data_IF_844136905045
#
_entry.id   IF_844136905045
#
_cell.length_a   1.000
_cell.length_b   1.000
_cell.length_c   1.000
_cell.angle_alpha   90.00
_cell.angle_beta   90.00
_cell.angle_gamma   90.00
#
_symmetry.space_group_name_H-M   'P 1'
#
loop_
_entity.id
_entity.type
_entity.pdbx_description
1 polymer ?
#
# COMPACT_ATOMS: atom_id res chain seq x y z
N UNK A 1 8.23 20.50 -3.90
CA UNK A 1 6.94 21.86 -3.66
C UNK A 1 6.84 21.97 -1.70
N UNK A 2 7.54 23.34 -1.18
CA UNK A 2 7.11 23.48 -0.07
C UNK A 2 5.37 23.80 0.41
N UNK A 3 4.80 22.83 1.22
CA UNK A 3 3.85 23.25 1.45
C UNK A 3 3.69 23.19 3.20
N UNK A 4 2.03 23.77 3.60
CA UNK A 4 1.80 23.66 4.70
C UNK A 4 0.80 23.73 5.09
N UNK A 5 -0.55 23.06 6.13
CA UNK A 5 -1.62 23.21 6.49
C UNK A 5 -1.60 24.97 7.05
N UNK A 6 -2.83 25.46 6.78
CA UNK A 6 -3.08 26.86 7.73
C UNK A 6 -3.49 26.78 8.85
N UNK A 7 -2.71 27.22 10.11
CA UNK A 7 -3.01 27.36 11.46
C UNK A 7 -4.41 27.53 12.01
N UNK A 8 -5.12 28.47 11.69
CA UNK A 8 -6.79 28.29 11.56
C UNK A 8 -7.21 27.32 11.19
N UNK A 9 -8.73 26.93 11.64
CA UNK A 9 -9.79 26.78 10.62
C UNK A 9 -10.77 27.36 11.47
N UNK A 10 -11.57 28.37 10.67
CA UNK A 10 -12.84 29.23 10.67
C UNK A 10 -14.07 28.77 10.12
N UNK A 11 -13.93 27.47 9.32
CA UNK A 11 -14.87 26.86 8.76
C UNK A 11 -15.89 25.90 9.94
N UNK A 12 -17.41 25.79 9.71
CA UNK A 12 -18.58 25.29 10.25
C UNK A 12 -18.62 23.66 9.92
N UNK A 13 -17.81 23.15 9.46
CA UNK A 13 -17.73 21.75 8.68
C UNK A 13 -16.37 21.04 8.76
N UNK A 14 -16.22 20.04 9.23
CA UNK A 14 -15.00 19.21 9.32
C UNK A 14 -14.04 19.39 7.60
N UNK A 15 -12.54 19.71 7.74
CA UNK A 15 -12.17 19.69 6.50
C UNK A 15 -11.25 18.32 6.48
N UNK A 16 -11.98 17.12 5.92
CA UNK A 16 -11.19 15.63 6.11
C UNK A 16 -10.70 15.49 4.93
N UNK A 17 -9.63 14.76 4.66
CA UNK A 17 -8.93 14.68 3.65
C UNK A 17 -8.51 13.07 3.73
N UNK A 18 -7.98 12.33 2.76
CA UNK A 18 -7.52 10.76 2.61
C UNK A 18 -5.81 10.86 2.01
N UNK A 19 -5.12 10.84 2.86
CA UNK A 19 -3.42 11.03 1.65
C UNK A 19 -3.63 9.44 0.92
N UNK A 20 -3.58 9.76 -0.28
CA UNK A 20 -3.20 8.75 -1.19
C UNK A 20 -1.78 8.95 -2.39
N UNK A 21 -0.50 8.94 -1.23
CA UNK A 21 0.23 9.23 -2.91
C UNK A 21 0.74 8.58 -3.60
N UNK A 22 1.52 8.96 -5.09
CA UNK A 22 2.11 8.31 -6.11
C UNK A 22 2.95 7.81 -5.58
N UNK A 23 3.09 6.63 -5.61
CA UNK A 23 4.49 5.62 -5.10
C UNK A 23 4.28 4.38 -6.51
N UNK A 24 6.01 4.29 -7.69
CA UNK A 24 5.45 3.74 -8.40
C UNK A 24 6.60 2.41 -8.63
N UNK A 25 5.82 1.67 -9.11
CA UNK A 25 6.76 0.58 -8.61
C UNK A 25 8.15 0.53 -9.17
N UNK A 26 9.58 -0.11 -8.58
CA UNK A 26 10.87 0.32 -8.47
C UNK A 26 11.24 -0.33 -7.17
N UNK A 27 12.49 -0.36 -7.26
CA UNK A 27 13.45 -1.58 -6.69
C UNK A 27 13.16 -0.90 -5.26
N UNK A 28 13.56 0.36 -5.20
CA UNK A 28 13.25 0.78 -3.89
C UNK A 28 12.20 0.76 -2.99
N UNK A 29 11.29 0.65 -3.78
CA UNK A 29 9.82 0.27 -3.10
C UNK A 29 9.34 -0.90 -2.94
N UNK A 30 9.95 -1.60 -3.48
CA UNK A 30 9.26 -3.29 -3.61
C UNK A 30 9.68 -3.47 -1.55
N UNK A 31 10.03 -3.24 -0.77
CA UNK A 31 10.48 -3.77 0.45
C UNK A 31 9.38 -2.80 1.02
N UNK A 32 8.92 -1.90 1.14
CA UNK A 32 7.61 -0.85 1.57
C UNK A 32 6.53 -1.91 1.40
N UNK A 33 6.71 -2.55 -0.14
CA UNK A 33 5.08 -3.09 -0.35
C UNK A 33 5.23 -4.61 0.52
N UNK A 34 6.43 -5.03 0.43
CA UNK A 34 6.35 -6.27 1.40
C UNK A 34 5.63 -6.38 2.78
N UNK A 35 6.32 -5.16 3.48
CA UNK A 35 5.57 -4.63 5.04
C UNK A 35 4.50 -4.18 4.83
N UNK A 36 4.04 -3.49 4.10
CA UNK A 36 2.38 -2.44 3.74
C UNK A 36 1.67 -4.19 3.73
N UNK A 37 2.07 -4.96 2.60
CA UNK A 37 1.00 -5.82 2.49
C UNK A 37 0.88 -6.76 3.73
N UNK A 38 2.12 -7.22 4.56
CA UNK A 38 1.93 -7.76 5.85
C UNK A 38 1.20 -6.67 6.90
N UNK A 39 1.61 -5.43 7.15
CA UNK A 39 0.72 -4.94 8.12
C UNK A 39 -0.67 -4.72 7.55
N UNK A 40 -1.03 -4.69 6.44
CA UNK A 40 -2.52 -5.01 6.37
C UNK A 40 -3.19 -5.92 6.24
N UNK A 41 -2.57 -7.24 6.40
CA UNK A 41 -3.10 -8.39 6.42
C UNK A 41 -3.27 -8.71 8.09
N UNK A 42 -2.06 -8.27 9.20
CA UNK A 42 -2.46 -8.17 10.26
C UNK A 42 -3.08 -7.08 11.07
N UNK A 43 -3.22 -6.26 10.63
CA UNK A 43 -4.23 -5.20 10.49
C UNK A 43 -3.44 -4.05 11.98
N UNK A 44 -2.45 -4.08 11.67
CA UNK A 44 -1.45 -3.17 12.39
C UNK A 44 -0.95 -1.70 11.77
N UNK A 45 -0.09 -0.72 12.64
CA UNK A 45 0.10 0.17 11.83
C UNK A 45 1.64 0.10 10.82
N UNK A 46 1.92 0.32 10.06
CA UNK A 46 3.10 0.30 9.32
C UNK A 46 4.15 1.10 10.06
N UNK A 47 5.29 0.61 9.58
CA UNK A 47 6.63 0.88 10.34
C UNK A 47 6.75 2.18 10.52
N UNK A 48 6.46 3.13 9.08
CA UNK A 48 7.22 4.45 9.25
C UNK A 48 5.27 5.30 10.08
N UNK A 49 5.01 4.78 10.86
CA UNK A 49 3.68 5.11 11.40
C UNK A 49 3.75 4.95 12.97
N UNK A 50 3.43 5.93 14.10
CA UNK A 50 3.81 5.89 15.43
C UNK A 50 3.01 4.51 15.29
N UNK A 51 3.39 3.72 16.39
CA UNK A 51 3.19 2.63 16.65
C UNK A 51 2.33 3.09 18.31
N UNK A 52 1.02 3.26 18.32
CA UNK A 52 0.30 3.83 19.42
C UNK A 52 -0.14 2.27 20.39
N UNK A 53 0.07 2.21 21.43
CA UNK A 53 -0.61 1.43 22.58
C UNK A 53 -1.59 2.07 23.21
N UNK A 54 -2.13 3.25 23.05
CA UNK A 54 -3.07 4.28 24.02
C UNK A 54 -4.63 3.93 22.99
N UNK A 55 -4.62 4.01 21.51
CA UNK A 55 -6.07 3.96 21.23
C UNK A 55 -5.52 2.77 20.23
N UNK A 56 -6.81 1.50 20.78
CA UNK A 56 -6.63 0.38 20.12
C UNK A 56 -6.38 -0.07 18.52
N UNK A 57 -5.59 -0.98 18.30
CA UNK A 57 -5.26 -1.60 16.81
C UNK A 57 -6.18 -2.13 16.14
N UNK A 58 -6.16 -1.49 14.35
CA UNK A 58 -7.27 -1.82 13.62
C UNK A 58 -7.77 -3.22 13.48
N UNK A 59 -6.96 -4.03 13.93
CA UNK A 59 -6.77 -5.83 13.92
C UNK A 59 -7.85 -6.24 14.73
N UNK A 60 -8.08 -5.18 15.83
CA UNK A 60 -9.35 -5.46 17.09
C UNK A 60 -10.71 -4.98 16.56
N UNK A 61 -10.56 -4.24 15.44
CA UNK A 61 -11.84 -4.05 14.71
C UNK A 61 -12.53 -4.91 13.65
N UNK A 62 -14.05 -5.19 13.51
CA UNK A 62 -14.56 -5.98 13.00
C UNK A 62 -14.42 -6.02 11.52
N UNK A 63 -15.31 -4.04 11.56
CA UNK A 63 -14.88 -3.33 10.45
C UNK A 63 -14.38 -2.76 9.67
N UNK A 64 -12.49 -3.19 10.06
CA UNK A 64 -11.78 -3.18 9.08
C UNK A 64 -11.50 -3.49 7.78
N UNK A 65 -10.54 -2.67 6.97
CA UNK A 65 -10.47 -3.35 5.44
C UNK A 65 -9.71 -4.70 5.56
N UNK A 66 -10.26 -5.52 4.75
CA UNK A 66 -9.38 -7.00 4.69
C UNK A 66 -9.49 -6.93 3.10
N UNK A 67 -8.60 -8.26 2.60
CA UNK A 67 -8.65 -8.43 1.23
C UNK A 67 -9.44 -8.81 0.73
N UNK A 68 -10.55 -9.00 0.84
CA UNK A 68 -12.01 -8.85 0.19
C UNK A 68 -12.72 -7.39 -0.73
N UNK A 69 -12.25 -6.61 0.22
CA UNK A 69 -13.11 -4.98 -0.46
C UNK A 69 -12.39 -4.43 -1.05
N UNK A 70 -10.84 -5.48 -1.64
CA UNK A 70 -10.33 -4.71 -2.40
C UNK A 70 -10.90 -5.56 -4.02
N UNK A 71 -11.26 -4.58 -5.04
CA UNK A 71 -12.51 -5.25 -6.07
C UNK A 71 -11.77 -5.22 -7.55
N UNK A 72 -10.67 -5.21 -7.61
CA UNK A 72 -10.44 -4.99 -8.52
C UNK A 72 -8.78 -5.67 -8.77
N UNK A 73 -8.38 -6.45 -10.11
CA UNK A 73 -6.96 -7.23 -9.92
C UNK A 73 -6.01 -5.97 -9.64
N UNK A 74 -5.90 -4.89 -10.52
CA UNK A 74 -5.07 -3.87 -10.30
C UNK A 74 -5.13 -3.37 -9.25
N UNK A 75 -6.24 -3.21 -7.75
CA UNK A 75 -6.21 -2.89 -6.81
C UNK A 75 -5.34 -4.00 -5.72
N UNK A 76 -6.10 -5.23 -6.08
CA UNK A 76 -4.87 -6.18 -5.25
C UNK A 76 -3.24 -6.22 -6.13
N UNK A 77 -2.79 -6.23 -7.07
CA UNK A 77 -1.04 -6.08 -7.68
C UNK A 77 -0.58 -4.60 -6.77
N UNK A 78 -1.75 -3.80 -6.71
CA UNK A 78 -0.94 -2.55 -6.01
C UNK A 78 -0.42 -2.73 -4.47
N UNK A 79 -1.30 -4.06 -3.57
CA UNK A 79 -1.63 -4.02 -2.32
C UNK A 79 -0.29 -5.37 -2.04
N UNK A 80 0.05 -5.48 -2.94
CA UNK A 80 0.82 -7.24 -2.98
C UNK A 80 0.07 -8.24 -2.69
N UNK A 81 -1.15 -8.23 -3.41
CA UNK A 81 -1.99 -9.74 -2.57
C UNK A 81 -2.11 -10.00 -4.26
N UNK A 82 -1.47 -10.10 -5.46
CA UNK A 82 -1.51 -11.08 -6.76
C UNK A 82 -0.26 -10.17 -7.47
N UNK A 83 0.53 -11.09 -8.17
CA UNK A 83 1.41 -10.71 -9.05
C UNK A 83 0.88 -9.92 -9.93
N UNK A 84 2.26 -9.43 -10.41
CA UNK A 84 2.41 -8.12 -11.59
C UNK A 84 2.53 -9.80 -12.58
N UNK A 85 1.94 -9.69 -13.76
CA UNK A 85 2.03 -9.78 -15.27
C UNK A 85 3.57 -9.81 -15.82
N UNK A 86 4.70 -10.25 -15.34
CA UNK A 86 6.36 -10.17 -16.01
C UNK A 86 6.34 -10.35 -17.38
N UNK A 87 5.32 -11.28 -18.33
CA UNK A 87 5.46 -11.10 -19.61
C UNK A 87 4.57 -10.54 -20.10
N UNK A 88 3.53 -9.40 -19.74
CA UNK A 88 2.97 -8.87 -20.40
C UNK A 88 3.31 -8.00 -22.07
N UNK A 89 2.43 -8.14 -23.50
CA UNK A 89 2.86 -7.81 -24.20
C UNK A 89 2.95 -5.97 -23.95
N UNK A 90 4.18 -5.55 -24.83
CA UNK A 90 4.24 -4.18 -24.79
C UNK A 90 4.67 -3.57 -23.72
N UNK A 91 5.44 -4.31 -22.36
CA UNK A 91 6.02 -3.58 -21.78
C UNK A 91 7.53 -3.99 -22.00
N UNK A 92 8.49 -2.75 -21.60
CA UNK A 92 9.67 -2.71 -21.52
C UNK A 92 10.65 -3.85 -20.71
N UNK A 93 11.94 -3.69 -20.92
CA UNK A 93 12.30 -4.88 -20.52
C UNK A 93 12.63 -3.99 -18.89
N UNK A 94 12.78 -2.72 -18.92
CA UNK A 94 12.85 -2.15 -17.66
C UNK A 94 11.68 -2.87 -16.33
N UNK A 95 10.60 -3.00 -17.17
CA UNK A 95 8.96 -2.52 -16.15
C UNK A 95 8.84 -4.41 -16.14
N UNK A 96 9.35 -5.19 -17.18
CA UNK A 96 9.52 -6.76 -16.87
C UNK A 96 10.58 -7.33 -15.61
N UNK A 97 11.47 -6.54 -15.64
CA UNK A 97 13.00 -6.77 -14.39
C UNK A 97 12.12 -6.34 -13.30
N UNK A 98 11.47 -5.04 -13.22
CA UNK A 98 10.45 -4.90 -11.76
C UNK A 98 9.81 -5.59 -11.29
N UNK A 99 8.54 -6.02 -12.43
CA UNK A 99 7.80 -7.01 -11.76
C UNK A 99 7.88 -8.59 -11.57
N UNK A 100 8.99 -8.84 -12.13
CA UNK A 100 9.96 -9.95 -11.40
C UNK A 100 10.58 -9.98 -10.28
N UNK A 101 10.64 -9.02 -10.11
CA UNK A 101 11.64 -8.52 -8.47
C UNK A 101 10.46 -8.21 -7.63
N UNK A 102 9.30 -7.97 -7.85
CA UNK A 102 8.62 -7.80 -6.60
C UNK A 102 7.78 -9.08 -6.44
N UNK A 103 7.45 -9.51 -7.41
CA UNK A 103 6.65 -10.73 -7.20
C UNK A 103 7.63 -11.79 -6.25
N UNK A 104 8.94 -12.16 -6.95
CA UNK A 104 9.93 -13.09 -6.07
C UNK A 104 9.93 -12.22 -4.55
N UNK A 105 9.98 -10.95 -4.36
CA UNK A 105 9.93 -10.72 -2.94
C UNK A 105 8.71 -10.46 -1.83
N UNK A 106 7.33 -10.71 -3.02
CA UNK A 106 6.53 -11.02 -2.29
C UNK A 106 5.97 -12.19 -2.45
N UNK A 107 7.06 -13.19 -3.04
CA UNK A 107 7.01 -14.95 -2.65
C UNK A 107 6.32 -15.87 -3.59
N UNK A 108 5.56 -14.54 -5.04
CA UNK A 108 4.75 -15.25 -5.92
C UNK A 108 5.54 -16.46 -7.11
N UNK A 109 6.96 -16.57 -7.19
CA UNK A 109 7.46 -17.76 -7.42
C UNK A 109 7.94 -18.73 -6.82
N UNK A 110 7.49 -20.12 -6.65
CA UNK A 110 7.56 -20.85 -6.00
C UNK A 110 6.43 -21.56 -6.03
N UNK A 111 5.47 -21.90 -6.77
CA UNK A 111 4.46 -23.24 -7.37
C UNK A 111 4.26 -23.35 -8.75
#
# INVERSE_FOLDING_TARGET
MVHKVKNEHKGVNDSSVMYIPVVPLRAYNVGNLVEQRKAFLEGVPLPDMPQSNLEGLEKDHEDRGKPGDILTIEGRRLMGLEPFESNEVGITSGQKSIRKIENEALGFEGE
#
